data_IF_346258617557
#
_entry.id   IF_346258617557
#
_cell.length_a   1.000
_cell.length_b   1.000
_cell.length_c   1.000
_cell.angle_alpha   90.00
_cell.angle_beta   90.00
_cell.angle_gamma   90.00
#
_symmetry.space_group_name_H-M   'P 1'
#
loop_
_entity.id
_entity.type
_entity.pdbx_description
1 polymer ?
#
# COMPACT_ATOMS: atom_id res chain seq x y z
N UNK A 1 -15.13 -21.11 -10.52
CA UNK A 1 -14.00 -21.00 -10.59
C UNK A 1 -13.23 -19.61 -9.71
N UNK A 2 -12.09 -20.44 -9.23
CA UNK A 2 -11.75 -18.69 -8.43
C UNK A 2 -10.91 -17.82 -8.90
N UNK A 3 -10.93 -16.72 -9.28
CA UNK A 3 -10.11 -15.78 -9.92
C UNK A 3 -8.54 -15.32 -8.93
N UNK A 4 -7.91 -16.22 -9.25
CA UNK A 4 -6.33 -16.06 -8.71
C UNK A 4 -6.46 -14.47 -9.26
N UNK A 5 -6.17 -13.15 -8.28
CA UNK A 5 -6.08 -12.02 -8.19
C UNK A 5 -4.56 -11.75 -8.18
N UNK A 6 -3.72 -11.36 -9.45
CA UNK A 6 -2.45 -11.38 -9.65
C UNK A 6 -2.34 -9.55 -9.59
N UNK A 7 -1.84 -9.14 -8.78
CA UNK A 7 -1.57 -8.10 -8.66
C UNK A 7 -0.16 -7.20 -8.87
N UNK A 8 -0.07 -6.39 -9.85
CA UNK A 8 0.84 -5.91 -10.92
C UNK A 8 1.07 -4.34 -10.23
N UNK A 9 2.21 -3.83 -9.36
CA UNK A 9 2.65 -2.48 -8.67
C UNK A 9 3.74 -1.88 -9.31
N UNK A 10 3.35 -0.43 -9.12
CA UNK A 10 4.79 0.43 -9.19
C UNK A 10 5.05 1.62 -8.65
N UNK A 11 5.84 2.14 -7.38
CA UNK A 11 5.69 3.14 -6.52
C UNK A 11 6.89 4.08 -7.11
N UNK A 12 6.54 5.15 -7.15
CA UNK A 12 7.23 6.43 -6.86
C UNK A 12 7.20 7.20 -5.81
N UNK A 13 8.72 8.23 -5.78
CA UNK A 13 8.59 8.98 -4.37
C UNK A 13 8.02 9.94 -5.43
N UNK A 14 7.28 10.94 -4.69
CA UNK A 14 6.60 12.44 -4.95
C UNK A 14 7.12 13.11 -4.17
N UNK A 15 7.59 14.40 -4.89
CA UNK A 15 8.16 15.53 -4.07
C UNK A 15 7.14 16.58 -4.16
N UNK A 16 5.54 16.53 -5.26
CA UNK A 16 4.92 17.76 -4.64
C UNK A 16 3.45 16.88 -5.28
N UNK A 17 2.77 16.29 -4.21
CA UNK A 17 1.84 15.59 -4.67
C UNK A 17 0.42 16.86 -5.15
N UNK A 18 0.33 17.33 -5.13
CA UNK A 18 -0.30 18.65 -5.13
C UNK A 18 -0.39 19.22 -6.95
N UNK A 19 0.66 18.66 -7.42
CA UNK A 19 1.04 18.66 -8.99
C UNK A 19 0.67 17.42 -9.56
N UNK A 20 1.01 16.53 -8.84
CA UNK A 20 0.21 14.84 -8.98
C UNK A 20 -1.20 14.59 -8.95
N UNK A 21 -1.51 15.41 -8.00
CA UNK A 21 -3.26 14.93 -7.97
C UNK A 21 -4.12 16.01 -9.11
N UNK A 22 -3.39 17.23 -9.15
CA UNK A 22 -3.55 18.13 -10.26
C UNK A 22 -3.61 17.24 -11.43
N UNK A 23 -2.44 17.05 -12.55
CA UNK A 23 -2.49 16.24 -13.19
C UNK A 23 -3.53 15.08 -13.71
N UNK A 24 -3.65 13.86 -12.45
CA UNK A 24 -4.30 13.00 -12.58
C UNK A 24 -6.13 13.04 -12.52
N UNK A 25 -6.25 14.05 -12.38
CA UNK A 25 -7.63 15.05 -11.77
C UNK A 25 -7.79 15.55 -13.15
N UNK A 26 -6.97 15.97 -13.63
CA UNK A 26 -7.03 17.06 -15.55
C UNK A 26 -7.44 15.35 -16.31
N UNK A 27 -6.65 14.25 -16.12
CA UNK A 27 -6.46 13.17 -17.00
C UNK A 27 -7.65 12.22 -16.35
N UNK A 28 -8.66 12.81 -15.84
CA UNK A 28 -10.14 11.90 -15.37
C UNK A 28 -9.54 11.21 -14.52
N UNK A 29 -9.26 11.14 -13.41
CA UNK A 29 -9.19 10.27 -12.12
C UNK A 29 -10.16 10.68 -11.06
N UNK A 30 -11.12 9.27 -10.83
CA UNK A 30 -12.11 9.60 -10.12
C UNK A 30 -11.43 9.40 -8.59
N UNK A 31 -11.83 9.90 -7.66
CA UNK A 31 -11.61 9.71 -6.11
C UNK A 31 -12.05 8.82 -5.55
N UNK A 32 -11.53 7.98 -5.06
CA UNK A 32 -12.67 6.85 -4.55
C UNK A 32 -12.27 6.50 -3.17
N UNK A 33 -11.21 6.98 -2.64
CA UNK A 33 -11.16 7.23 -0.94
C UNK A 33 -10.40 8.38 -0.86
N UNK A 34 -10.86 8.86 0.33
CA UNK A 34 -9.65 9.75 1.39
C UNK A 34 -9.91 9.53 2.61
N UNK A 35 -8.39 9.06 3.44
CA UNK A 35 -8.71 9.11 4.98
C UNK A 35 -7.77 8.62 5.32
N UNK A 36 -7.35 7.95 6.80
CA UNK A 36 -6.45 7.28 7.25
C UNK A 36 -6.58 5.88 6.64
N UNK A 37 -5.41 5.03 6.73
CA UNK A 37 -5.37 3.51 6.30
C UNK A 37 -4.21 3.35 7.31
N UNK A 38 -4.40 2.21 7.92
CA UNK A 38 -3.95 1.44 8.84
C UNK A 38 -3.59 -0.24 8.75
N UNK A 39 -2.21 -0.21 8.36
CA UNK A 39 -1.83 -1.83 8.18
C UNK A 39 -1.63 -2.63 9.07
N UNK A 40 -1.83 -3.84 9.69
CA UNK A 40 -0.96 -4.92 10.61
C UNK A 40 -0.55 -6.08 9.90
N UNK A 41 0.36 -6.02 9.74
CA UNK A 41 1.08 -7.60 9.03
C UNK A 41 1.05 -8.27 10.30
N UNK A 42 0.76 -9.49 10.31
CA UNK A 42 0.67 -10.82 11.16
C UNK A 42 1.92 -11.96 10.96
N UNK A 43 2.94 -12.54 11.79
CA UNK A 43 3.34 -13.58 11.23
C UNK A 43 3.06 -14.37 12.93
N UNK A 44 3.31 -16.05 12.82
CA UNK A 44 3.43 -16.94 13.67
C UNK A 44 4.66 -17.59 13.38
N UNK A 45 5.60 -16.88 14.56
CA UNK A 45 6.90 -17.33 14.69
C UNK A 45 7.59 -17.61 13.18
N UNK A 46 8.22 -16.51 12.90
CA UNK A 46 8.51 -16.36 11.65
C UNK A 46 8.51 -16.85 10.70
N UNK A 47 6.90 -17.55 9.96
CA UNK A 47 6.68 -18.86 9.37
C UNK A 47 6.44 -18.08 8.12
N UNK A 48 5.44 -17.13 8.13
CA UNK A 48 5.17 -16.07 6.77
C UNK A 48 6.05 -15.80 6.08
N UNK A 49 7.25 -14.51 7.05
CA UNK A 49 8.43 -13.74 6.57
C UNK A 49 9.43 -14.98 5.89
N UNK A 50 9.33 -16.39 6.18
CA UNK A 50 10.43 -17.33 5.80
C UNK A 50 10.37 -17.73 4.17
N UNK A 51 8.71 -17.60 4.05
CA UNK A 51 7.47 -18.03 2.34
C UNK A 51 7.75 -16.61 1.81
N UNK A 52 7.88 -15.69 2.36
CA UNK A 52 7.98 -14.38 1.54
C UNK A 52 6.33 -14.17 1.78
N UNK A 53 5.62 -14.57 2.74
CA UNK A 53 3.91 -14.35 2.80
C UNK A 53 3.64 -13.58 3.39
N UNK A 54 2.39 -12.66 3.32
CA UNK A 54 2.17 -11.75 4.42
C UNK A 54 0.48 -11.83 4.95
N UNK A 55 0.17 -11.97 5.56
CA UNK A 55 -1.06 -11.46 6.07
C UNK A 55 -1.21 -10.10 7.06
N UNK A 56 -2.08 -9.57 6.15
CA UNK A 56 -2.25 -8.54 6.38
C UNK A 56 -3.94 -7.87 7.37
N UNK A 57 -4.00 -7.18 8.12
CA UNK A 57 -5.40 -6.75 8.30
C UNK A 57 -5.48 -4.96 8.16
N UNK A 58 -5.55 -4.58 7.12
CA UNK A 58 -5.78 -3.12 6.55
C UNK A 58 -7.63 -2.33 7.42
N UNK A 59 -7.02 -1.39 8.20
CA UNK A 59 -8.30 -0.77 8.60
C UNK A 59 -8.12 0.43 7.58
N UNK A 60 -9.07 1.11 7.21
CA UNK A 60 -9.76 2.10 6.67
C UNK A 60 -10.72 3.29 7.76
N UNK A 61 -10.40 4.39 7.68
CA UNK A 61 -10.91 5.69 8.90
C UNK A 61 -11.19 6.38 7.90
N UNK A 62 -11.99 6.82 7.30
CA UNK A 62 -12.65 8.13 6.12
C UNK A 62 -12.82 9.06 6.79
N UNK A 63 -12.19 10.40 5.86
CA UNK A 63 -12.10 11.74 6.18
C UNK A 63 -13.77 11.78 6.59
N UNK A 64 -14.03 11.70 5.81
CA UNK A 64 -16.07 12.25 5.74
C UNK A 64 -16.16 11.41 6.84
N UNK A 65 -15.56 10.57 7.88
CA UNK A 65 -16.36 10.37 9.22
C UNK A 65 -17.43 9.15 8.85
N UNK A 66 -17.87 8.50 7.51
CA UNK A 66 -18.56 7.47 7.51
C UNK A 66 -17.81 6.54 8.22
N UNK A 67 -18.66 4.99 8.66
CA UNK A 67 -18.15 4.01 9.28
C UNK A 67 -17.04 3.52 9.17
N UNK A 68 -15.78 2.85 9.94
CA UNK A 68 -14.43 2.60 9.24
C UNK A 68 -14.76 0.68 8.94
N UNK A 69 -14.25 0.29 8.59
CA UNK A 69 -13.93 -0.60 7.66
C UNK A 69 -12.54 -1.57 7.11
N UNK A 70 -12.95 -3.16 7.34
CA UNK A 70 -11.40 -3.19 7.17
C UNK A 70 -11.59 -4.48 5.87
N UNK A 71 -10.05 -4.90 5.71
CA UNK A 71 -9.63 -5.67 4.51
C UNK A 71 -8.76 -6.65 5.14
N UNK A 72 -9.34 -8.26 6.00
CA UNK A 72 -7.93 -8.97 5.74
C UNK A 72 -7.67 -9.57 4.20
N UNK A 73 -6.51 -9.40 4.47
CA UNK A 73 -5.44 -10.33 2.90
C UNK A 73 -4.40 -11.02 3.18
N UNK A 74 -4.35 -11.69 2.37
CA UNK A 74 -2.94 -12.49 2.27
C UNK A 74 -2.54 -12.30 1.03
N UNK A 75 -0.86 -12.09 0.97
CA UNK A 75 -0.20 -12.16 -0.10
C UNK A 75 0.57 -13.24 -0.30
N UNK A 76 0.88 -13.95 -1.54
CA UNK A 76 2.18 -15.36 -1.60
C UNK A 76 3.55 -14.25 -1.63
N UNK A 77 4.25 -15.24 -2.38
CA UNK A 77 5.74 -14.93 -2.72
C UNK A 77 5.82 -13.58 -3.33
N UNK A 78 6.68 -12.81 -3.80
CA UNK A 78 6.95 -11.74 -4.45
C UNK A 78 8.01 -12.73 -5.86
N UNK A 79 7.00 -12.17 -6.84
CA UNK A 79 7.39 -12.80 -8.23
C UNK A 79 7.48 -11.40 -9.05
N UNK A 80 8.74 -11.70 -10.19
CA UNK A 80 8.27 -10.25 -11.16
C UNK A 80 8.05 -10.68 -12.38
N UNK A 81 7.27 -9.93 -13.41
CA UNK A 81 6.64 -10.06 -14.77
C UNK A 81 7.22 -8.92 -15.23
N UNK A 82 8.22 -8.73 -16.15
CA UNK A 82 8.84 -7.60 -16.68
C UNK A 82 9.18 -6.76 -15.85
N UNK A 83 9.06 -5.52 -15.69
CA UNK A 83 9.48 -4.30 -14.96
C UNK A 83 8.46 -4.08 -13.57
N UNK A 84 7.73 -4.62 -13.20
CA UNK A 84 6.53 -5.08 -12.69
C UNK A 84 6.76 -6.03 -11.48
N UNK A 85 6.38 -5.52 -9.77
CA UNK A 85 6.45 -6.36 -8.88
C UNK A 85 4.93 -7.50 -9.31
N UNK A 86 4.41 -8.56 -8.38
CA UNK A 86 3.62 -8.99 -9.19
C UNK A 86 3.87 -10.37 -7.83
N UNK A 87 2.12 -10.28 -6.97
CA UNK A 87 1.97 -11.23 -5.85
C UNK A 87 0.77 -11.91 -6.16
N UNK A 88 0.51 -13.25 -5.93
CA UNK A 88 -0.68 -13.14 -5.89
C UNK A 88 -0.97 -13.00 -4.22
N UNK A 89 -2.78 -12.26 -4.39
CA UNK A 89 -3.21 -12.08 -3.20
C UNK A 89 -4.73 -12.54 -3.39
N UNK A 90 -5.20 -12.90 -2.30
CA UNK A 90 -6.33 -13.00 -1.70
C UNK A 90 -7.15 -11.70 -0.63
N UNK A 91 -8.26 -11.02 -0.89
CA UNK A 91 -8.56 -10.22 -0.21
C UNK A 91 -10.31 -10.23 0.29
N UNK A 92 -10.43 -10.30 1.64
CA UNK A 92 -11.54 -10.26 1.70
C UNK A 92 -11.93 -8.87 2.81
N UNK A 93 -13.14 -8.19 2.32
CA UNK A 93 -14.20 -6.85 3.58
C UNK A 93 -14.55 -7.53 4.38
N UNK A 94 -13.82 -6.74 5.64
CA UNK A 94 -14.52 -7.16 6.99
C UNK A 94 -15.32 -6.21 7.48
N UNK A 95 -15.73 -5.84 8.53
CA UNK A 95 -16.93 -5.16 8.76
C UNK A 95 -16.70 -4.82 10.30
N UNK A 96 -16.43 -6.17 10.66
CA UNK A 96 -15.50 -5.81 12.53
C UNK A 96 -14.04 -5.64 12.32
N UNK A 97 -13.14 -5.06 12.16
CA UNK A 97 -11.71 -5.41 12.18
C UNK A 97 -10.97 -6.15 13.23
N UNK A 98 -11.79 -5.42 14.52
CA UNK A 98 -11.46 -5.18 15.82
C UNK A 98 -11.58 -7.15 16.67
N UNK A 99 -13.27 -7.50 16.02
CA UNK A 99 -13.27 -8.93 16.11
C UNK A 99 -12.14 -9.56 15.28
N UNK A 100 -11.61 -9.62 14.26
CA UNK A 100 -10.73 -10.00 13.48
C UNK A 100 -9.22 -10.03 14.08
N UNK A 101 -8.58 -8.66 14.64
CA UNK A 101 -7.69 -8.28 15.43
C UNK A 101 -7.50 -9.54 16.49
N UNK A 102 -8.65 -9.96 17.05
CA UNK A 102 -8.84 -10.98 18.58
C UNK A 102 -8.34 -12.40 17.66
N UNK A 103 -9.28 -12.34 16.84
CA UNK A 103 -9.31 -13.72 16.55
C UNK A 103 -7.61 -14.41 16.06
N UNK A 104 -7.00 -13.38 15.25
CA UNK A 104 -6.06 -13.77 14.70
C UNK A 104 -4.82 -14.10 16.06
N UNK A 105 -5.05 -12.88 16.71
CA UNK A 105 -4.17 -13.21 18.41
C UNK A 105 -4.40 -14.45 18.94
N UNK A 106 -5.71 -14.76 19.39
CA UNK A 106 -6.19 -16.34 19.46
C UNK A 106 -5.50 -17.67 18.50
N UNK A 107 -5.71 -17.05 17.41
CA UNK A 107 -4.87 -18.16 16.56
C UNK A 107 -3.55 -18.04 16.67
N UNK A 108 -2.40 -17.71 17.71
CA UNK A 108 -1.10 -16.81 17.73
C UNK A 108 -0.59 -15.96 17.14
N UNK A 109 -1.44 -15.77 15.76
CA UNK A 109 -0.43 -14.67 15.31
C UNK A 109 -0.35 -13.37 16.09
N UNK A 110 1.32 -13.01 15.95
CA UNK A 110 1.61 -11.46 16.24
C UNK A 110 1.64 -10.26 15.43
N UNK A 111 1.59 -8.92 15.83
CA UNK A 111 1.51 -7.98 14.96
C UNK A 111 3.30 -8.22 14.24
N UNK A 112 3.73 -8.09 13.39
CA UNK A 112 4.97 -8.06 12.78
C UNK A 112 6.04 -6.86 12.45
N UNK A 113 4.79 -6.49 12.32
CA UNK A 113 4.84 -4.56 11.22
C UNK A 113 3.75 -4.06 11.63
N UNK A 114 3.63 -2.39 11.87
CA UNK A 114 2.92 -1.71 11.72
C UNK A 114 3.06 -0.82 10.39
N UNK A 115 1.75 -0.47 10.01
CA UNK A 115 1.89 0.77 8.97
C UNK A 115 0.77 1.55 8.62
N UNK A 116 0.70 3.10 9.24
CA UNK A 116 0.25 4.24 8.99
C UNK A 116 0.31 5.23 8.31
N UNK A 117 -1.19 5.18 7.61
CA UNK A 117 -0.48 6.19 6.94
C UNK A 117 -1.99 7.64 6.56
N UNK A 118 -1.95 8.14 5.63
CA UNK A 118 -3.15 9.39 5.15
C UNK A 118 -2.98 8.84 3.85
N UNK A 119 -3.96 8.55 3.11
CA UNK A 119 -3.95 8.30 2.24
C UNK A 119 -5.21 8.70 1.02
N UNK A 120 -4.80 9.40 -0.12
CA UNK A 120 -5.86 9.40 -1.51
C UNK A 120 -6.17 8.75 -2.24
N UNK A 121 -7.06 7.80 -2.28
CA UNK A 121 -7.11 6.71 -3.53
C UNK A 121 -7.61 7.12 -4.76
N UNK A 122 -7.54 7.06 -6.25
CA UNK A 122 -7.79 7.31 -7.48
C UNK A 122 -8.21 5.82 -8.18
N UNK A 123 -9.77 6.29 -9.16
CA UNK A 123 -9.28 5.16 -10.24
C UNK A 123 -8.91 6.27 -11.73
N UNK A 124 -8.30 5.44 -12.65
CA UNK A 124 -8.00 5.99 -13.71
C UNK A 124 -7.54 5.10 -14.79
N UNK A 125 -8.48 4.67 -16.00
CA UNK A 125 -8.36 3.95 -16.62
C UNK A 125 -7.90 2.31 -16.58
N UNK A 126 -8.50 2.03 -15.46
CA UNK A 126 -8.00 0.49 -15.22
C UNK A 126 -7.03 0.66 -13.90
N UNK A 127 -6.73 1.47 -13.56
CA UNK A 127 -5.55 1.59 -12.52
C UNK A 127 -6.03 2.46 -11.52
N UNK A 128 -5.64 1.50 -10.25
CA UNK A 128 -5.68 2.33 -8.98
C UNK A 128 -4.50 3.01 -8.48
N UNK A 129 -4.49 4.33 -8.34
CA UNK A 129 -3.85 4.77 -7.67
C UNK A 129 -4.01 5.53 -6.39
N UNK A 130 -2.62 5.00 -5.83
CA UNK A 130 -2.65 5.64 -4.15
C UNK A 130 -1.55 6.63 -3.77
N UNK A 131 -1.61 8.08 -3.59
CA UNK A 131 -1.04 8.64 -2.96
C UNK A 131 -0.73 8.81 -1.57
N UNK A 132 -0.29 8.29 -0.95
CA UNK A 132 0.45 7.84 0.60
C UNK A 132 1.68 8.40 1.54
N UNK A 133 0.94 9.14 2.86
CA UNK A 133 1.83 10.44 3.23
C UNK A 133 1.70 9.57 4.86
N UNK A 134 2.92 9.45 5.05
CA UNK A 134 3.40 8.44 5.99
C UNK A 134 3.96 9.89 7.33
N UNK A 135 3.95 9.19 8.20
CA UNK A 135 4.37 10.35 9.92
C UNK A 135 5.45 11.09 9.51
N UNK A 136 6.68 10.04 9.20
CA UNK A 136 8.10 10.71 8.82
C UNK A 136 8.70 9.90 7.79
N UNK A 137 8.59 10.19 6.52
CA UNK A 137 8.83 9.44 5.17
C UNK A 137 8.77 10.75 4.01
N UNK A 138 8.90 10.46 2.92
CA UNK A 138 8.58 11.16 1.24
C UNK A 138 7.12 10.41 1.27
N UNK A 139 6.24 11.08 0.96
CA UNK A 139 5.48 10.51 0.14
C UNK A 139 5.68 9.86 -1.16
N UNK A 140 4.74 8.93 -1.10
CA UNK A 140 4.79 8.05 -2.18
C UNK A 140 3.79 7.94 -3.03
N UNK A 141 3.71 7.55 -4.15
CA UNK A 141 2.38 7.36 -5.31
C UNK A 141 2.77 5.82 -5.59
N UNK A 142 1.58 5.09 -5.25
CA UNK A 142 1.49 3.37 -6.25
C UNK A 142 0.69 3.30 -6.62
N UNK A 143 0.84 2.82 -7.83
CA UNK A 143 -0.07 2.08 -9.11
C UNK A 143 -0.23 0.99 -9.26
N UNK A 144 -1.46 0.35 -8.99
CA UNK A 144 -1.45 -0.88 -9.27
C UNK A 144 -2.56 -1.40 -10.52
N UNK A 145 -2.46 -2.07 -11.26
CA UNK A 145 -3.31 -2.51 -12.54
C UNK A 145 -2.62 -3.92 -13.44
N UNK A 146 -3.63 -3.56 -14.36
CA UNK A 146 -2.92 -4.44 -15.85
C UNK A 146 -1.88 -3.17 -16.29
N UNK A 147 -0.69 -3.82 -17.22
CA UNK A 147 0.28 -3.32 -17.47
C UNK A 147 0.41 -1.87 -18.38
N UNK A 148 -0.96 -1.89 -19.07
CA UNK A 148 -1.45 -0.61 -20.01
C UNK A 148 -2.28 0.15 -19.39
N UNK A 149 -2.66 -0.42 -18.14
CA UNK A 149 -3.33 0.56 -17.75
C UNK A 149 -2.29 1.45 -16.93
N UNK A 150 -1.25 0.84 -16.00
CA UNK A 150 -0.09 1.14 -15.23
C UNK A 150 0.14 2.35 -15.81
N UNK A 151 0.66 1.73 -17.19
CA UNK A 151 1.54 2.88 -17.90
C UNK A 151 1.08 4.25 -18.30
N UNK A 152 -0.95 3.85 -18.53
CA UNK A 152 -1.77 5.26 -18.74
C UNK A 152 -1.35 6.01 -18.07
N UNK A 153 -1.61 5.68 -16.30
CA UNK A 153 -1.89 5.91 -15.27
C UNK A 153 -0.27 6.99 -15.03
N UNK A 154 0.21 6.07 -15.09
CA UNK A 154 2.17 6.93 -14.86
C UNK A 154 2.38 7.84 -15.71
N UNK A 155 2.18 7.76 -17.03
CA UNK A 155 1.68 9.09 -18.16
C UNK A 155 0.75 10.00 -17.44
N UNK A 156 0.04 10.02 -17.10
CA UNK A 156 -1.12 10.82 -16.42
C UNK A 156 -0.62 11.48 -15.18
N UNK A 157 0.30 11.16 -14.64
CA UNK A 157 1.23 11.94 -13.30
C UNK A 157 1.56 12.46 -13.96
N UNK A 158 2.67 12.62 -14.62
CA UNK A 158 3.16 14.31 -15.52
C UNK A 158 4.81 13.83 -14.77
N UNK A 159 4.85 12.66 -13.61
CA UNK A 159 6.09 11.93 -13.41
C UNK A 159 7.01 11.17 -14.37
N UNK A 160 8.47 11.30 -14.29
CA UNK A 160 8.99 10.34 -15.42
C UNK A 160 8.69 9.29 -15.26
N UNK A 161 9.16 8.54 -16.29
CA UNK A 161 8.55 6.71 -16.09
C UNK A 161 9.98 5.33 -15.29
N UNK A 162 10.77 6.54 -15.51
CA UNK A 162 12.41 5.92 -14.80
C UNK A 162 12.28 6.18 -13.01
N UNK A 163 11.00 7.01 -12.73
CA UNK A 163 10.85 7.70 -11.27
C UNK A 163 9.90 6.19 -10.72
N UNK A 164 9.61 5.41 -11.56
CA UNK A 164 8.54 4.06 -11.19
C UNK A 164 9.27 2.87 -10.77
N UNK A 165 9.23 2.37 -9.74
CA UNK A 165 10.34 1.37 -9.16
C UNK A 165 8.90 0.46 -8.52
N UNK A 166 9.49 -0.93 -9.37
CA UNK A 166 9.15 -1.88 -8.94
C UNK A 166 9.44 -2.66 -7.40
N UNK A 167 9.48 -1.50 -6.57
CA UNK A 167 10.34 -2.27 -4.87
C UNK A 167 9.40 -2.03 -3.70
N UNK A 168 9.63 -2.52 -2.81
CA UNK A 168 8.49 -2.65 -1.78
C UNK A 168 8.79 -1.59 -0.87
N UNK A 169 7.77 -1.00 0.18
CA UNK A 169 8.00 -0.01 1.07
C UNK A 169 9.36 -0.31 1.42
N UNK A 170 10.49 -1.36 2.52
CA UNK A 170 11.38 -1.17 2.84
C UNK A 170 12.60 -0.84 2.09
N UNK A 171 12.61 -0.83 0.72
CA UNK A 171 13.36 0.32 -0.02
C UNK A 171 13.46 1.58 0.03
N UNK A 172 11.87 2.06 0.03
CA UNK A 172 11.55 3.99 -0.35
C UNK A 172 12.35 4.37 0.70
N UNK A 173 12.04 3.45 2.25
CA UNK A 173 12.29 3.82 3.92
C UNK A 173 14.08 3.70 4.02
N UNK A 174 14.66 2.89 3.39
CA UNK A 174 16.08 3.22 3.19
C UNK A 174 16.59 3.89 2.58
N UNK A 175 16.07 3.88 1.40
CA UNK A 175 16.42 5.03 0.84
C UNK A 175 16.16 7.03 0.96
N UNK A 176 15.11 6.66 2.13
CA UNK A 176 14.27 8.15 2.54
C UNK A 176 16.05 8.35 3.93
N UNK A 177 16.48 7.38 4.30
CA UNK A 177 16.85 7.30 5.45
C UNK A 177 18.48 7.52 5.00
N UNK A 178 18.83 7.09 3.37
CA UNK A 178 20.53 7.51 3.09
C UNK A 178 20.42 9.06 2.25
N UNK A 179 19.47 9.02 2.01
CA UNK A 179 19.34 10.68 1.55
C UNK A 179 19.44 11.76 2.51
N UNK A 180 18.83 11.41 3.78
CA UNK A 180 18.12 12.60 4.60
C UNK A 180 19.16 12.49 5.97
N UNK A 181 19.65 11.40 6.05
CA UNK A 181 20.30 10.67 7.64
C UNK A 181 18.82 10.63 8.27
N UNK A 182 17.80 10.83 8.41
CA UNK A 182 16.74 10.65 9.17
C UNK A 182 16.31 9.47 9.35
N UNK A 183 15.51 9.20 10.20
CA UNK A 183 14.93 7.63 10.22
C UNK A 183 13.72 7.55 10.19
N UNK A 184 13.37 6.64 8.81
CA UNK A 184 11.91 6.84 8.67
C UNK A 184 11.12 6.72 9.80
N UNK A 185 10.15 7.00 9.52
CA UNK A 185 8.53 6.44 10.34
C UNK A 185 7.50 5.95 9.40
N UNK A 186 6.93 4.81 10.04
CA UNK A 186 5.86 4.34 8.53
C UNK A 186 4.99 3.93 9.53
N UNK A 187 4.80 4.64 11.06
CA UNK A 187 3.61 4.11 11.82
C UNK A 187 3.60 4.94 12.99
N UNK A 188 2.82 5.65 13.19
CA UNK A 188 2.20 6.80 14.86
C UNK A 188 3.11 5.99 15.64
N UNK A 189 2.84 4.29 15.99
CA UNK A 189 3.25 4.00 17.35
C UNK A 189 4.68 3.53 17.58
N UNK A 190 5.76 3.99 18.13
CA UNK A 190 7.20 3.84 18.61
C UNK A 190 6.98 2.13 18.61
N UNK A 191 8.11 2.18 17.85
CA UNK A 191 8.51 0.38 18.25
C UNK A 191 8.83 0.30 19.63
N UNK A 192 8.31 -0.57 20.04
CA UNK A 192 8.46 -1.48 21.46
C UNK A 192 9.81 -2.06 21.02
N UNK A 193 10.76 -1.43 21.59
CA UNK A 193 12.05 -2.19 21.86
C UNK A 193 12.07 -3.44 22.43
#
# INVERSE_FOLDING_TARGET
>A
MTVVREELELKARVENPDAVRKAILAAGAELMYRGAMMDRRFDRRGRLEQRDEVVRLRVYHPADKSPEWGVLGWKGPVQRRGEYRLREEWESRVDDPKAVLVILRHMGYKISLRVDRAVEQYRLGGATLRLEWYPAMDVLLEVEGQPEAIEGAVRATGLPRDAFLAESLPYFTAAYEERTGRVARVSRLKRRE
#
